data_IF_959443314286
#
_entry.id   IF_959443314286
#
_cell.length_a   1.000
_cell.length_b   1.000
_cell.length_c   1.000
_cell.angle_alpha   90.00
_cell.angle_beta   90.00
_cell.angle_gamma   90.00
#
_symmetry.space_group_name_H-M   'P 1'
#
loop_
_entity.id
_entity.type
_entity.pdbx_description
1 polymer ?
#
# COMPACT_ATOMS: atom_id res chain seq x y z
N UNK A 1 1.75 -13.96 -12.51
CA UNK A 1 2.21 -12.59 -11.55
C UNK A 1 1.25 -12.14 -12.36
N UNK A 2 0.78 -11.16 -11.28
CA UNK A 2 0.48 -9.35 -11.90
C UNK A 2 1.17 -8.27 -11.58
N UNK A 3 1.71 -6.84 -12.19
CA UNK A 3 2.66 -6.02 -11.65
C UNK A 3 1.94 -5.06 -11.69
N UNK A 4 2.26 -3.72 -10.58
CA UNK A 4 1.55 -2.73 -10.96
C UNK A 4 2.56 -2.03 -10.16
N UNK A 5 2.59 -0.43 -9.91
CA UNK A 5 3.07 0.33 -9.42
C UNK A 5 2.59 1.02 -7.91
N UNK A 6 3.34 1.57 -7.37
CA UNK A 6 2.90 2.17 -5.86
C UNK A 6 3.77 3.75 -5.87
N UNK A 7 3.48 4.78 -5.40
CA UNK A 7 3.78 5.48 -5.07
C UNK A 7 4.25 6.01 -3.46
N UNK A 8 5.25 6.24 -2.62
CA UNK A 8 5.12 6.63 -1.70
C UNK A 8 6.21 7.56 -1.52
N UNK A 9 5.94 8.69 -1.42
CA UNK A 9 6.71 10.12 -1.17
C UNK A 9 7.73 10.24 -0.02
N UNK A 10 8.50 10.58 0.07
CA UNK A 10 9.81 10.47 0.80
C UNK A 10 10.60 11.77 0.93
N UNK A 11 9.15 13.18 0.79
CA UNK A 11 10.27 14.49 0.21
C UNK A 11 9.02 15.37 0.86
N UNK A 12 10.59 16.07 1.47
CA UNK A 12 9.28 17.74 1.74
C UNK A 12 9.11 19.27 0.53
N UNK A 13 9.17 19.73 1.15
CA UNK A 13 9.26 21.51 0.38
C UNK A 13 10.35 21.80 -0.02
N UNK A 14 11.42 21.52 0.58
CA UNK A 14 13.13 21.67 0.34
C UNK A 14 13.11 20.34 -0.59
N UNK A 15 12.83 19.28 -1.14
CA UNK A 15 13.22 18.30 -1.83
C UNK A 15 12.48 18.88 -3.11
N UNK A 16 11.32 19.11 -3.23
CA UNK A 16 10.99 19.09 -4.30
C UNK A 16 9.35 19.60 -4.21
N UNK A 17 8.69 20.50 -4.99
CA UNK A 17 7.68 21.53 -4.96
C UNK A 17 5.92 20.48 -5.28
N UNK A 18 5.31 20.51 -4.40
CA UNK A 18 4.12 19.50 -4.42
C UNK A 18 3.30 19.12 -5.51
N UNK A 19 3.67 20.27 -6.01
CA UNK A 19 2.88 20.45 -7.45
C UNK A 19 3.37 19.50 -8.70
N UNK A 20 4.65 19.96 -8.69
CA UNK A 20 5.85 18.88 -9.86
C UNK A 20 5.71 17.53 -9.67
N UNK A 21 5.67 16.99 -7.99
CA UNK A 21 5.46 15.53 -7.62
C UNK A 21 4.57 14.79 -8.11
N UNK A 22 2.76 15.86 -7.99
CA UNK A 22 1.81 15.22 -8.50
C UNK A 22 1.60 15.37 -9.66
N UNK A 23 2.71 16.21 -10.52
CA UNK A 23 2.24 16.16 -12.15
C UNK A 23 3.01 14.92 -12.50
N UNK A 24 4.11 14.46 -12.15
CA UNK A 24 5.33 13.47 -12.18
C UNK A 24 4.67 12.37 -12.04
N UNK A 25 3.51 11.86 -10.56
CA UNK A 25 3.20 11.04 -10.58
C UNK A 25 2.16 10.46 -11.83
N UNK A 26 1.42 11.61 -12.07
CA UNK A 26 0.26 11.44 -12.67
C UNK A 26 0.67 11.40 -14.48
N UNK A 27 1.70 11.33 -14.37
CA UNK A 27 2.56 11.14 -15.45
C UNK A 27 3.16 9.76 -15.75
N UNK A 28 3.46 9.09 -14.80
CA UNK A 28 4.21 8.08 -15.03
C UNK A 28 3.09 7.16 -14.45
N UNK A 29 1.78 7.26 -13.79
CA UNK A 29 0.00 6.66 -13.67
C UNK A 29 0.00 6.60 -15.64
N UNK A 30 -0.13 7.27 -15.98
CA UNK A 30 -0.73 7.43 -17.48
C UNK A 30 0.20 6.15 -18.42
N UNK A 31 1.66 6.03 -18.28
CA UNK A 31 2.76 5.35 -18.57
C UNK A 31 2.47 3.91 -18.82
N UNK A 32 2.10 3.79 -17.21
CA UNK A 32 1.72 2.57 -16.38
C UNK A 32 0.46 1.59 -17.12
N UNK A 33 -0.60 2.94 -17.70
CA UNK A 33 -1.94 1.99 -18.06
C UNK A 33 -2.04 2.05 -19.14
N UNK A 34 -0.73 2.73 -20.00
CA UNK A 34 -0.59 2.61 -21.38
C UNK A 34 0.04 1.46 -21.56
N UNK A 35 1.15 1.32 -21.01
CA UNK A 35 1.58 -0.13 -20.84
C UNK A 35 0.99 -1.83 -19.87
N UNK A 36 -0.09 -1.43 -19.81
CA UNK A 36 -0.81 -2.74 -19.93
C UNK A 36 -0.33 -2.85 -17.90
N UNK A 37 0.04 -2.13 -17.20
CA UNK A 37 0.08 -2.27 -16.10
C UNK A 37 -1.36 -2.63 -15.03
N UNK A 38 -0.81 -3.77 -14.25
CA UNK A 38 -1.99 -4.06 -13.64
C UNK A 38 -2.89 -3.29 -12.65
N UNK A 39 -2.02 -2.49 -11.79
CA UNK A 39 -2.60 -1.60 -10.92
C UNK A 39 -1.49 -0.34 -10.40
N UNK A 40 -2.07 0.85 -10.19
CA UNK A 40 -1.59 1.80 -8.96
C UNK A 40 -1.69 1.92 -7.75
N UNK A 41 -1.15 2.55 -6.83
CA UNK A 41 -1.34 2.41 -5.55
C UNK A 41 -0.74 3.75 -5.10
N UNK A 42 -1.05 3.93 -3.93
CA UNK A 42 -0.67 5.33 -2.52
C UNK A 42 -1.02 5.34 -1.15
N UNK A 43 -0.29 5.77 -0.75
CA UNK A 43 -0.44 5.85 0.68
C UNK A 43 -1.62 7.23 1.06
N UNK A 44 -1.58 6.72 2.96
CA UNK A 44 -2.34 7.82 3.41
C UNK A 44 -1.23 7.98 4.99
N UNK A 45 -0.88 9.17 4.39
CA UNK A 45 0.31 10.07 5.68
C UNK A 45 0.17 11.02 6.16
N UNK A 46 0.84 11.72 6.92
CA UNK A 46 0.85 12.91 7.59
C UNK A 46 1.48 13.70 8.00
N UNK A 47 2.22 14.99 7.59
CA UNK A 47 3.11 16.19 8.57
C UNK A 47 4.28 15.75 8.45
N UNK A 48 4.96 14.50 8.38
CA UNK A 48 6.63 13.76 7.80
C UNK A 48 7.10 13.80 6.30
N UNK A 49 8.11 14.24 5.91
CA UNK A 49 8.39 13.97 4.57
C UNK A 49 8.96 12.46 4.49
N UNK A 50 8.07 11.81 5.18
CA UNK A 50 7.75 10.43 5.03
C UNK A 50 5.89 10.32 5.12
N UNK A 51 5.83 9.96 3.11
CA UNK A 51 4.21 9.84 3.03
C UNK A 51 3.75 11.45 3.28
N UNK A 52 4.28 12.45 3.85
CA UNK A 52 3.39 13.38 3.84
C UNK A 52 2.95 14.34 2.87
N UNK A 53 3.51 14.01 1.39
CA UNK A 53 2.47 14.07 -0.06
C UNK A 53 1.39 13.64 0.01
N UNK A 54 1.12 12.77 0.19
CA UNK A 54 -0.17 11.69 0.45
C UNK A 54 -1.25 12.07 1.30
N UNK A 55 -1.80 12.84 1.74
CA UNK A 55 -2.58 12.99 3.18
C UNK A 55 -4.22 12.32 2.34
N UNK A 56 -4.37 12.44 1.49
CA UNK A 56 -5.52 12.05 0.84
C UNK A 56 -5.37 10.82 -0.57
N UNK A 57 -5.07 9.85 -0.44
CA UNK A 57 -5.11 8.99 -1.28
C UNK A 57 -6.60 8.96 -3.10
N UNK A 58 -7.37 8.69 -2.17
CA UNK A 58 -8.37 8.75 -2.93
C UNK A 58 -8.65 10.52 -3.98
N UNK A 59 -8.15 11.90 -3.08
CA UNK A 59 -8.18 12.67 -4.09
C UNK A 59 -6.94 12.37 -5.15
N UNK A 60 -5.79 11.87 -4.84
CA UNK A 60 -4.56 11.96 -6.11
C UNK A 60 -5.25 10.48 -7.06
N UNK A 61 -6.17 9.75 -6.10
CA UNK A 61 -6.92 8.70 -7.09
C UNK A 61 -8.00 8.94 -8.51
N UNK A 62 -8.74 9.95 -7.50
CA UNK A 62 -9.64 10.42 -8.38
C UNK A 62 -8.73 11.40 -10.09
N UNK A 63 -8.25 11.89 -9.62
CA UNK A 63 -7.19 12.49 -10.74
C UNK A 63 -6.74 11.72 -11.57
N UNK A 64 -6.02 10.56 -11.07
CA UNK A 64 -5.78 9.38 -12.50
C UNK A 64 -7.02 8.76 -12.93
N UNK A 65 -7.75 8.29 -12.27
CA UNK A 65 -8.74 8.09 -12.52
C UNK A 65 -9.34 8.95 -13.97
N UNK A 66 -9.47 10.23 -13.72
CA UNK A 66 -9.06 10.67 -14.97
C UNK A 66 -8.41 10.50 -16.28
N UNK A 67 -7.13 10.32 -16.05
CA UNK A 67 -6.66 10.15 -17.15
C UNK A 67 -6.23 8.91 -17.17
N UNK A 68 -6.54 7.91 -16.93
CA UNK A 68 -6.49 6.18 -16.77
C UNK A 68 -7.55 5.74 -17.12
N UNK A 69 -6.84 4.93 -18.25
CA UNK A 69 -8.84 3.29 -18.42
C UNK A 69 -8.56 2.72 -18.28
N UNK A 70 -7.56 1.41 -18.22
CA UNK A 70 -7.52 0.10 -17.75
C UNK A 70 -6.92 -0.31 -16.27
N UNK A 71 -6.11 0.63 -15.55
CA UNK A 71 -5.26 0.64 -14.89
C UNK A 71 -6.14 0.32 -13.31
N UNK A 72 -6.10 -0.49 -12.68
CA UNK A 72 -6.83 -0.46 -11.24
C UNK A 72 -6.03 0.61 -10.07
N UNK A 73 -6.84 0.78 -9.41
CA UNK A 73 -6.62 2.15 -8.43
C UNK A 73 -6.89 1.87 -7.28
N UNK A 74 -5.52 1.44 -6.80
CA UNK A 74 -6.00 0.83 -4.79
C UNK A 74 -5.24 1.94 -3.99
N UNK A 75 -5.80 1.85 -2.85
CA UNK A 75 -5.35 2.65 -1.58
C UNK A 75 -4.87 1.65 -1.03
N UNK A 76 -3.36 2.07 -0.39
CA UNK A 76 -2.28 1.29 0.38
C UNK A 76 -1.81 2.18 1.23
N UNK A 77 -2.50 2.89 2.36
CA UNK A 77 -3.53 2.27 2.49
C UNK A 77 -5.13 3.53 2.87
N UNK A 78 -6.52 3.73 2.99
CA UNK A 78 -6.69 4.83 3.98
C UNK A 78 -6.86 4.49 5.25
N UNK A 79 -6.90 5.07 5.91
CA UNK A 79 -6.88 5.15 7.98
C UNK A 79 -8.37 5.45 8.29
N UNK A 80 -8.98 4.08 8.48
CA UNK A 80 -10.37 4.86 8.75
C UNK A 80 -10.73 5.40 10.61
N UNK A 81 -9.26 5.10 11.08
CA UNK A 81 -9.72 5.53 12.72
C UNK A 81 -9.52 7.23 12.52
N UNK A 82 -9.09 8.06 11.47
CA UNK A 82 -8.56 9.46 10.92
C UNK A 82 -10.03 9.74 10.29
N UNK A 83 -11.02 8.90 9.66
CA UNK A 83 -12.22 9.82 8.93
C UNK A 83 -13.55 8.71 9.33
N UNK A 84 -14.50 9.80 9.76
CA UNK A 84 -15.76 8.92 9.58
C UNK A 84 -16.79 8.30 8.65
N UNK A 85 -16.99 6.94 8.72
CA UNK A 85 -17.37 5.80 8.15
C UNK A 85 -17.76 6.39 6.97
N UNK A 86 -19.14 7.15 7.06
CA UNK A 86 -20.31 7.05 6.08
C UNK A 86 -19.12 8.35 4.86
N UNK A 87 -18.39 9.07 5.40
CA UNK A 87 -17.49 10.35 4.75
C UNK A 87 -16.62 9.36 3.57
N UNK A 88 -16.21 8.48 4.68
CA UNK A 88 -14.71 7.63 3.63
C UNK A 88 -15.85 6.76 3.12
N UNK A 89 -16.63 6.24 3.31
CA UNK A 89 -17.31 5.18 2.04
C UNK A 89 -18.27 5.87 1.24
N UNK A 90 -18.25 7.10 1.26
CA UNK A 90 -19.02 8.27 0.22
C UNK A 90 -17.94 8.56 -0.98
N UNK A 91 -16.36 8.62 -0.07
CA UNK A 91 -15.71 9.61 -1.48
C UNK A 91 -15.07 8.22 -2.05
N UNK A 92 -15.08 7.30 -1.45
CA UNK A 92 -14.40 5.56 -2.18
C UNK A 92 -15.43 4.95 -2.74
N UNK A 93 -16.96 5.43 -2.76
CA UNK A 93 -17.83 5.15 -3.83
C UNK A 93 -17.85 6.05 -4.64
N UNK A 94 -17.59 7.33 -5.07
CA UNK A 94 -17.49 8.43 -5.59
C UNK A 94 -15.97 7.73 -6.80
N UNK A 95 -14.93 7.47 -5.77
CA UNK A 95 -13.79 7.07 -7.10
C UNK A 95 -14.23 5.87 -7.83
N UNK A 96 -15.05 5.03 -6.90
CA UNK A 96 -15.48 3.65 -7.91
C UNK A 96 -15.62 4.35 -8.91
N UNK A 97 -16.69 5.25 -8.93
CA UNK A 97 -17.80 5.39 -10.23
C UNK A 97 -17.02 5.97 -11.06
N UNK A 98 -16.08 6.98 -10.60
CA UNK A 98 -15.29 7.76 -11.83
C UNK A 98 -14.00 7.20 -12.47
N UNK A 99 -14.04 5.92 -11.90
CA UNK A 99 -12.63 4.62 -12.33
C UNK A 99 -13.66 3.50 -13.27
N UNK A 100 -14.87 4.04 -13.25
CA UNK A 100 -15.56 2.89 -13.80
C UNK A 100 -15.38 1.58 -12.96
N UNK A 101 -15.59 1.18 -11.84
CA UNK A 101 -15.45 -0.34 -11.52
C UNK A 101 -14.07 -0.39 -11.34
N UNK A 102 -12.74 0.63 -11.14
CA UNK A 102 -11.02 0.33 -10.93
C UNK A 102 -10.83 0.08 -9.61
N UNK A 103 -11.62 0.67 -8.66
CA UNK A 103 -11.01 0.65 -7.33
C UNK A 103 -11.19 -1.03 -6.59
N UNK A 104 -9.79 -0.56 -6.12
CA UNK A 104 -9.41 -1.71 -4.65
C UNK A 104 -9.42 -0.96 -3.39
N UNK A 105 -9.82 -1.08 -2.65
CA UNK A 105 -9.74 -0.51 -1.14
C UNK A 105 -8.98 -1.21 -0.10
N UNK A 106 -8.01 -0.42 -0.22
CA UNK A 106 -6.60 -1.27 1.00
C UNK A 106 -6.81 -0.39 2.21
N UNK A 107 -7.63 -0.94 3.30
CA UNK A 107 -7.60 -0.21 4.59
C UNK A 107 -6.22 -0.71 5.64
N UNK A 108 -5.83 0.51 6.26
CA UNK A 108 -4.72 0.69 6.97
C UNK A 108 -4.96 1.02 8.81
N UNK A 109 -3.96 0.24 9.33
CA UNK A 109 -4.09 0.84 10.69
C UNK A 109 -2.62 1.94 10.59
N UNK A 110 -3.41 3.65 11.28
CA UNK A 110 -1.79 3.96 10.70
C UNK A 110 -1.01 3.50 12.20
N UNK A 111 0.62 4.14 12.30
CA UNK A 111 1.37 3.96 13.15
C UNK A 111 2.02 4.81 13.87
N UNK A 112 1.94 6.45 13.34
CA UNK A 112 2.71 7.11 13.82
C UNK A 112 2.06 7.86 15.04
N UNK A 113 2.49 8.01 16.17
CA UNK A 113 2.10 8.44 17.22
C UNK A 113 1.53 10.28 16.94
N UNK A 114 1.95 10.41 16.70
CA UNK A 114 2.15 12.30 16.26
C UNK A 114 0.46 13.11 15.20
N UNK A 115 0.51 11.63 14.55
CA UNK A 115 -1.05 11.36 13.67
C UNK A 115 -2.05 11.23 14.31
N UNK A 116 -1.62 10.16 15.23
CA UNK A 116 -3.60 10.04 16.59
C UNK A 116 -3.18 10.91 17.04
N UNK A 117 -2.47 12.05 17.38
CA UNK A 117 -2.25 13.13 18.62
C UNK A 117 -2.73 14.14 17.70
N UNK A 118 -2.63 14.65 16.32
CA UNK A 118 -3.24 15.42 15.64
C UNK A 118 -4.62 15.24 15.25
N UNK A 119 -4.83 14.27 14.64
CA UNK A 119 -6.29 14.03 15.14
C UNK A 119 -7.12 13.24 16.11
N UNK A 120 -6.65 13.56 17.21
CA UNK A 120 -7.36 13.22 18.49
C UNK A 120 -8.21 11.97 18.89
N UNK A 121 -7.17 11.40 18.27
CA UNK A 121 -7.82 9.55 18.53
C UNK A 121 -6.61 9.24 19.36
N UNK A 122 -7.14 8.36 20.40
CA UNK A 122 -6.93 7.29 21.17
C UNK A 122 -5.90 6.18 20.19
N UNK A 123 -4.57 6.02 20.54
CA UNK A 123 -3.16 4.63 20.25
C UNK A 123 -4.46 3.59 20.34
N UNK A 124 -4.88 3.48 21.13
CA UNK A 124 -5.33 2.15 21.73
C UNK A 124 -6.79 1.75 21.68
N UNK A 125 -7.52 2.75 20.51
CA UNK A 125 -8.89 2.53 19.84
C UNK A 125 -8.47 2.15 18.43
N UNK A 126 -7.58 2.04 17.88
CA UNK A 126 -6.43 2.05 16.65
C UNK A 126 -7.29 0.93 15.66
N UNK A 127 -6.87 -0.22 16.66
CA UNK A 127 -7.62 -1.47 16.03
C UNK A 127 -9.35 -1.84 16.15
N UNK A 128 -10.00 -1.41 17.05
CA UNK A 128 -11.19 -1.11 17.11
C UNK A 128 -11.99 -0.34 15.75
N UNK A 129 -11.08 0.69 16.29
CA UNK A 129 -11.60 1.90 14.87
C UNK A 129 -11.53 1.35 13.93
N UNK A 130 -10.50 0.88 13.26
CA UNK A 130 -9.92 -0.18 11.94
C UNK A 130 -10.84 -0.89 11.30
N UNK A 131 -11.46 -2.28 12.76
CA UNK A 131 -12.23 -2.97 12.33
C UNK A 131 -13.59 -2.60 11.94
N UNK A 132 -14.25 -1.79 12.72
CA UNK A 132 -15.56 -0.79 12.52
C UNK A 132 -15.30 -0.09 11.63
N UNK A 133 -14.78 0.78 11.37
CA UNK A 133 -14.60 1.73 10.43
C UNK A 133 -14.38 0.88 8.91
N UNK A 134 -13.96 -0.68 8.66
CA UNK A 134 -13.90 -1.75 7.60
C UNK A 134 -15.49 -2.32 7.90
N UNK A 135 -15.65 -2.51 8.62
CA UNK A 135 -17.44 -3.15 8.55
C UNK A 135 -18.37 -2.19 8.02
N UNK A 136 -18.55 -0.57 8.90
CA UNK A 136 -19.23 0.23 8.31
C UNK A 136 -19.54 0.16 6.81
N UNK A 137 -18.13 0.48 6.59
CA UNK A 137 -18.07 0.74 4.53
C UNK A 137 -18.38 -0.31 3.87
N UNK A 138 -18.28 -1.77 4.27
CA UNK A 138 -18.86 -2.68 3.29
C UNK A 138 -20.28 -2.53 3.15
N UNK A 139 -21.02 -2.39 4.32
CA UNK A 139 -22.43 -2.66 4.82
C UNK A 139 -22.80 -1.15 4.19
N UNK A 140 -22.25 0.01 4.33
CA UNK A 140 -22.82 0.92 3.50
C UNK A 140 -22.85 1.16 1.99
N UNK A 141 -21.75 0.50 1.53
CA UNK A 141 -22.20 -0.34 0.02
C UNK A 141 -22.52 -1.14 -0.10
N UNK A 142 -22.88 -2.37 0.61
CA UNK A 142 -23.77 -3.48 -0.14
C UNK A 142 -25.47 -3.08 0.59
N UNK A 143 -25.78 -2.27 1.53
CA UNK A 143 -26.73 -2.72 1.80
C UNK A 143 -27.62 -1.11 1.86
N UNK A 144 -28.94 -1.31 2.08
CA UNK A 144 -29.84 0.39 2.12
C UNK A 144 -30.37 0.27 3.49
N UNK A 145 -30.52 1.76 4.01
CA UNK A 145 -31.19 1.57 5.09
C UNK A 145 -30.20 1.81 6.38
N UNK A 146 -28.88 1.32 5.96
CA UNK A 146 -27.90 1.16 7.25
C UNK A 146 -28.08 1.92 8.29
N UNK A 147 -28.32 1.33 9.50
CA UNK A 147 -28.15 1.47 10.75
C UNK A 147 -27.18 0.85 11.91
N UNK A 148 -26.31 2.09 12.35
CA UNK A 148 -25.05 1.66 12.78
C UNK A 148 -24.93 1.78 13.79
N UNK A 149 -24.59 0.73 15.13
CA UNK A 149 -24.73 1.15 16.34
C UNK A 149 -23.21 0.37 17.08
N UNK A 150 -22.08 1.03 16.72
CA UNK A 150 -20.92 0.78 17.24
C UNK A 150 -20.48 1.39 18.28
N UNK A 151 -19.05 0.72 18.78
CA UNK A 151 -18.53 1.73 19.42
C UNK A 151 -17.62 2.93 19.07
N UNK A 152 -17.53 3.20 18.15
CA UNK A 152 -17.13 4.91 17.49
C UNK A 152 -17.76 5.57 17.27
N UNK A 153 -18.97 5.05 16.94
CA UNK A 153 -19.50 5.51 15.54
C UNK A 153 -20.94 5.10 15.60
N UNK A 154 -22.13 6.09 15.61
CA UNK A 154 -23.33 5.88 15.39
C UNK A 154 -24.11 6.53 14.63
N UNK A 155 -24.55 5.74 13.63
CA UNK A 155 -25.49 6.24 12.42
C UNK A 155 -26.47 5.83 11.88
N UNK A 156 -27.99 6.49 11.06
CA UNK A 156 -28.54 6.08 10.48
C UNK A 156 -29.96 6.35 10.91
N UNK A 157 -30.97 5.64 10.34
CA UNK A 157 -31.06 5.05 8.90
C UNK A 157 -30.14 5.91 7.41
N UNK A 158 -29.39 5.17 6.91
CA UNK A 158 -28.57 6.00 5.88
C UNK A 158 -28.55 4.73 4.73
N UNK A 159 -28.88 5.38 3.78
CA UNK A 159 -28.92 4.89 2.26
C UNK A 159 -27.44 5.33 1.65
N UNK A 160 -26.21 4.83 1.17
CA UNK A 160 -25.11 5.12 0.64
C UNK A 160 -25.27 6.25 -0.65
N UNK A 161 -25.22 7.02 -1.22
CA UNK A 161 -25.33 7.99 -2.48
C UNK A 161 -23.96 8.23 -2.81
N UNK A 162 -23.49 8.01 -4.19
CA UNK A 162 -23.69 7.41 -4.90
C UNK A 162 -23.02 5.43 -4.52
N UNK A 163 -24.26 4.82 -5.24
CA UNK A 163 -23.99 3.48 -4.74
C UNK A 163 -22.30 3.35 -5.55
N UNK A 164 -21.74 1.82 -5.53
CA UNK A 164 -20.71 1.74 -6.04
C UNK A 164 -20.86 0.79 -7.15
N UNK A 165 -20.17 1.06 -8.09
CA UNK A 165 -19.75 0.76 -9.46
C UNK A 165 -20.32 -0.85 -8.85
N UNK A 166 -18.90 -1.47 -8.93
CA UNK A 166 -18.52 -2.84 -8.17
C UNK A 166 -19.97 -3.49 -7.18
N UNK A 167 -19.93 -4.68 -7.19
CA UNK A 167 -21.24 -5.21 -6.47
C UNK A 167 -20.25 -6.87 -5.63
N UNK A 168 -20.68 -7.07 -4.33
CA UNK A 168 -21.59 -6.45 -3.49
C UNK A 168 -20.74 -5.08 -3.10
N UNK A 169 -19.35 -5.24 -3.39
CA UNK A 169 -18.60 -3.63 -2.84
C UNK A 169 -17.28 -3.69 -4.08
N UNK A 170 -16.76 -2.41 -3.83
CA UNK A 170 -14.90 -2.76 -4.23
C UNK A 170 -14.32 -4.14 -3.96
N UNK A 171 -13.61 -4.61 -4.15
CA UNK A 171 -12.13 -5.27 -3.51
C UNK A 171 -11.93 -4.75 -2.00
N UNK A 172 -11.90 -5.36 -1.28
CA UNK A 172 -11.04 -4.67 0.07
C UNK A 172 -9.84 -5.67 0.50
N UNK A 173 -8.97 -4.90 0.79
CA UNK A 173 -7.81 -5.45 1.06
C UNK A 173 -7.39 -4.82 2.67
N UNK A 174 -6.69 -5.36 3.75
CA UNK A 174 -6.31 -5.62 4.64
C UNK A 174 -4.39 -4.97 4.12
N UNK A 175 -4.18 -3.55 4.82
CA UNK A 175 -2.73 -3.79 4.50
C UNK A 175 -2.15 -3.75 6.31
N UNK A 176 -1.25 -4.60 5.97
CA UNK A 176 -0.82 -5.06 7.47
C UNK A 176 0.35 -5.08 7.17
N UNK A 177 1.75 -4.86 8.14
CA UNK A 177 3.14 -5.43 8.02
C UNK A 177 3.92 -6.27 8.73
N UNK A 178 3.22 -6.66 9.90
CA UNK A 178 4.52 -6.68 11.15
C UNK A 178 2.93 -8.02 11.68
N UNK A 179 1.82 -7.83 11.82
CA UNK A 179 1.08 -8.56 12.91
C UNK A 179 0.48 -9.85 11.91
N UNK A 180 0.87 -11.38 12.61
CA UNK A 180 0.36 -12.27 12.15
C UNK A 180 -1.12 -12.36 12.43
N UNK A 181 -1.39 -12.05 13.48
CA UNK A 181 -3.27 -11.74 13.67
C UNK A 181 -4.06 -11.15 12.71
N UNK A 182 -3.19 -10.14 12.31
CA UNK A 182 -4.15 -9.41 11.24
C UNK A 182 -4.05 -10.30 10.14
N UNK A 183 -3.46 -10.82 9.60
CA UNK A 183 -3.18 -11.55 8.58
C UNK A 183 -4.57 -12.89 9.06
N UNK A 184 -4.67 -12.94 9.90
CA UNK A 184 -5.38 -14.77 9.95
C UNK A 184 -6.83 -13.46 9.74
N UNK A 185 -6.59 -12.83 10.60
CA UNK A 185 -8.02 -11.33 10.75
C UNK A 185 -8.83 -11.52 9.39
N UNK A 186 -7.94 -10.86 8.56
CA UNK A 186 -8.28 -10.48 6.84
C UNK A 186 -8.36 -12.03 6.30
N UNK A 187 -7.99 -13.21 6.31
CA UNK A 187 -7.98 -14.40 5.99
C UNK A 187 -9.82 -14.95 6.19
N UNK A 188 -9.89 -14.02 7.37
CA UNK A 188 -11.53 -14.85 8.32
C UNK A 188 -12.61 -14.63 7.86
N UNK A 189 -12.03 -12.81 7.62
CA UNK A 189 -13.38 -12.17 7.16
C UNK A 189 -13.55 -12.08 5.57
N UNK A 190 -12.47 -12.71 5.00
CA UNK A 190 -12.46 -12.74 3.31
C UNK A 190 -12.08 -11.66 2.74
N UNK A 191 -11.44 -10.81 3.54
CA UNK A 191 -10.45 -9.81 2.65
C UNK A 191 -9.15 -10.25 2.30
N UNK A 192 -8.71 -9.68 0.98
CA UNK A 192 -7.44 -9.81 0.33
C UNK A 192 -6.50 -9.30 1.42
N UNK A 193 -4.91 -9.50 1.12
CA UNK A 193 -4.12 -9.03 1.73
C UNK A 193 -3.23 -8.00 0.69
N UNK A 194 -2.77 -7.12 1.76
CA UNK A 194 -1.54 -5.84 1.32
C UNK A 194 -0.60 -6.26 2.08
N UNK A 195 0.85 -6.37 1.77
CA UNK A 195 2.03 -6.53 2.81
C UNK A 195 3.51 -5.98 2.19
N UNK A 196 4.04 -5.14 3.09
CA UNK A 196 5.73 -4.39 2.44
C UNK A 196 6.67 -6.01 2.69
N UNK A 197 6.61 -6.48 1.70
CA UNK A 197 7.75 -7.15 1.87
C UNK A 197 8.91 -7.26 2.05
N UNK A 198 9.18 -5.85 1.43
CA UNK A 198 10.57 -4.76 1.77
C UNK A 198 11.45 -4.74 3.08
N UNK A 199 10.38 -5.03 3.97
CA UNK A 199 10.60 -5.16 5.52
C UNK A 199 10.50 -6.24 6.36
N UNK A 200 10.58 -7.25 5.74
CA UNK A 200 9.98 -8.64 6.27
C UNK A 200 11.19 -9.34 5.81
N UNK A 201 11.37 -10.48 7.06
CA UNK A 201 12.22 -12.00 6.03
C UNK A 201 11.55 -12.92 5.28
N UNK A 202 12.23 -13.69 4.65
CA UNK A 202 11.15 -14.50 3.54
C UNK A 202 10.49 -15.90 4.78
N UNK A 203 10.84 -15.73 6.07
CA UNK A 203 10.40 -16.72 6.93
C UNK A 203 9.10 -16.03 7.80
N UNK A 204 9.17 -14.56 7.57
CA UNK A 204 8.28 -13.74 8.52
C UNK A 204 6.87 -13.50 7.15
N UNK A 205 7.33 -13.61 5.71
CA UNK A 205 6.30 -13.31 4.90
C UNK A 205 5.76 -14.93 5.04
N UNK A 206 6.40 -15.95 4.80
CA UNK A 206 5.82 -17.58 4.57
C UNK A 206 4.76 -17.65 5.73
N UNK A 207 5.25 -16.90 6.87
CA UNK A 207 4.16 -17.57 8.37
C UNK A 207 2.97 -16.47 7.77
N UNK A 208 3.46 -15.56 7.71
CA UNK A 208 2.07 -14.52 7.75
C UNK A 208 1.00 -14.88 6.15
N UNK A 209 1.81 -15.65 5.11
CA UNK A 209 0.80 -16.07 4.32
C UNK A 209 0.00 -17.32 4.85
N UNK A 210 0.56 -18.34 5.10
CA UNK A 210 0.25 -19.53 5.83
C UNK A 210 -0.87 -19.18 7.01
N UNK A 211 -1.01 -18.08 7.63
CA UNK A 211 -1.50 -17.73 8.87
C UNK A 211 -3.13 -17.47 8.13
N UNK A 212 -2.95 -16.47 7.18
CA UNK A 212 -3.88 -15.95 6.70
C UNK A 212 -4.77 -17.07 5.36
N UNK A 213 -3.88 -17.80 4.75
CA UNK A 213 -4.65 -18.88 3.61
C UNK A 213 -5.04 -20.06 4.87
N UNK A 214 -4.56 -20.79 6.28
CA UNK A 214 -5.34 -21.45 7.07
C UNK A 214 -6.64 -20.40 7.89
N UNK A 215 -6.49 -19.43 7.85
CA UNK A 215 -8.18 -18.81 8.16
C UNK A 215 -9.01 -18.39 7.19
N UNK A 216 -8.49 -18.17 6.35
CA UNK A 216 -9.59 -18.08 4.80
C UNK A 216 -10.36 -19.72 4.71
N UNK A 217 -9.46 -20.74 4.11
CA UNK A 217 -9.76 -22.44 4.12
C UNK A 217 -10.81 -22.39 5.68
N UNK A 218 -10.62 -21.97 6.82
CA UNK A 218 -11.26 -22.55 7.94
C UNK A 218 -12.39 -21.99 7.94
N UNK A 219 -12.51 -20.45 7.39
CA UNK A 219 -13.76 -19.88 7.47
C UNK A 219 -14.75 -20.16 6.29
N UNK A 220 -14.49 -21.43 5.53
CA UNK A 220 -15.07 -21.53 3.99
C UNK A 220 -14.59 -20.69 3.14
N UNK A 221 -14.17 -19.88 2.87
CA UNK A 221 -14.00 -18.86 1.65
C UNK A 221 -13.65 -19.90 0.65
N UNK A 222 -13.77 -19.23 -0.70
CA UNK A 222 -13.40 -19.97 -2.33
C UNK A 222 -11.91 -20.01 -2.13
N UNK A 223 -11.16 -21.16 -1.95
CA UNK A 223 -9.72 -21.44 -2.32
C UNK A 223 -9.14 -20.85 -3.73
N UNK A 224 -8.43 -20.20 -3.71
CA UNK A 224 -7.55 -19.68 -4.97
C UNK A 224 -8.61 -18.39 -5.29
N UNK A 225 -9.46 -17.89 -4.39
CA UNK A 225 -10.25 -16.29 -4.66
C UNK A 225 -9.47 -14.94 -3.72
N UNK A 226 -8.68 -15.60 -2.64
CA UNK A 226 -7.53 -14.40 -1.80
C UNK A 226 -6.76 -14.18 -3.04
N UNK A 227 -6.88 -12.47 -3.25
CA UNK A 227 -5.68 -11.51 -3.59
C UNK A 227 -4.22 -11.49 -2.75
N UNK A 228 -2.99 -11.64 -3.04
CA UNK A 228 -2.15 -11.11 -1.72
C UNK A 228 -1.43 -10.56 -2.87
N UNK A 229 -0.74 -9.11 -1.93
CA UNK A 229 0.26 -8.01 -2.67
C UNK A 229 0.77 -8.06 -2.33
N UNK A 230 2.56 -7.95 -2.70
CA UNK A 230 3.49 -7.63 -1.86
C UNK A 230 4.78 -6.26 -2.70
N UNK A 231 4.54 -5.35 -1.59
CA UNK A 231 5.40 -4.67 -2.52
C UNK A 231 6.44 -4.17 -2.24
N UNK A 232 7.51 -3.81 -3.14
CA UNK A 232 9.26 -3.92 -2.77
C UNK A 232 9.51 -2.54 -3.94
N UNK A 233 10.62 -1.71 -3.11
CA UNK A 233 11.05 -0.38 -4.03
C UNK A 233 12.32 -1.45 -5.57
N UNK A 234 11.46 -0.34 -6.51
CA UNK A 234 12.28 -1.05 -7.51
C UNK A 234 13.04 -0.01 -8.45
N UNK A 235 14.47 -0.57 -8.21
CA UNK A 235 15.39 0.50 -9.60
C UNK A 235 15.77 -0.38 -10.86
N UNK A 236 15.41 -0.43 -11.81
CA UNK A 236 15.33 -1.20 -12.91
C UNK A 236 16.29 -0.19 -13.92
N UNK A 237 16.88 -0.58 -14.88
CA UNK A 237 17.74 -0.08 -15.76
C UNK A 237 18.78 -0.59 -16.44
N UNK A 238 18.90 -0.79 -17.95
CA UNK A 238 19.87 -1.07 -18.96
C UNK A 238 21.14 -1.61 -18.44
N UNK A 239 21.61 -0.85 -17.63
CA UNK A 239 22.98 -1.06 -16.75
C UNK A 239 23.17 -1.07 -15.19
N UNK A 240 23.30 -2.93 -14.76
CA UNK A 240 23.68 -3.08 -13.69
C UNK A 240 24.13 -1.88 -12.49
N UNK A 241 24.99 -1.24 -13.15
CA UNK A 241 25.89 -0.07 -11.80
C UNK A 241 24.98 0.62 -12.12
N UNK A 242 24.42 1.52 -13.11
CA UNK A 242 23.20 2.45 -13.15
C UNK A 242 21.83 2.41 -11.91
N UNK A 243 21.67 1.13 -12.27
CA UNK A 243 20.19 0.65 -11.48
C UNK A 243 20.84 0.98 -9.77
N UNK A 244 21.62 0.27 -9.46
CA UNK A 244 22.74 0.44 -8.26
C UNK A 244 23.05 2.12 -7.53
N UNK A 245 23.47 2.20 -8.23
CA UNK A 245 23.91 3.94 -8.02
C UNK A 245 22.13 4.44 -7.57
N UNK A 246 21.25 4.64 -8.49
CA UNK A 246 19.95 5.12 -8.70
C UNK A 246 19.16 4.68 -7.06
N UNK A 247 19.50 3.30 -6.87
CA UNK A 247 18.98 2.61 -5.72
C UNK A 247 19.73 3.10 -4.61
N UNK A 248 21.13 3.40 -4.15
CA UNK A 248 21.32 3.43 -3.57
C UNK A 248 21.64 5.25 -3.08
N UNK A 249 21.27 6.13 -3.62
CA UNK A 249 20.72 7.46 -3.62
C UNK A 249 19.09 7.41 -3.27
N UNK A 250 18.35 6.78 -3.66
CA UNK A 250 16.79 7.10 -3.11
C UNK A 250 16.65 6.12 -1.88
N UNK A 251 17.69 5.06 -1.38
CA UNK A 251 17.55 4.25 -0.25
C UNK A 251 18.07 5.32 1.26
N UNK A 252 19.25 5.68 0.77
CA UNK A 252 19.99 6.66 1.85
C UNK A 252 18.60 7.70 2.24
N UNK A 253 18.36 8.53 1.46
CA UNK A 253 16.99 9.65 1.38
C UNK A 253 16.16 9.14 2.11
N UNK A 254 15.23 8.07 1.34
CA UNK A 254 14.16 7.35 2.21
C UNK A 254 14.29 7.44 3.68
N UNK A 255 15.30 6.60 3.93
CA UNK A 255 15.70 6.00 5.16
C UNK A 255 15.71 6.81 6.35
N UNK A 256 16.54 8.16 5.81
CA UNK A 256 16.88 9.62 7.02
C UNK A 256 15.42 10.23 7.15
N UNK A 257 14.32 9.60 6.17
CA UNK A 257 12.99 10.56 6.27
C UNK A 257 12.29 9.20 7.19
N UNK A 258 12.12 7.67 6.97
CA UNK A 258 11.76 7.43 8.08
C UNK A 258 11.80 6.85 9.26
N UNK A 259 13.51 7.41 9.40
CA UNK A 259 14.00 7.27 10.41
C UNK A 259 13.52 8.41 11.50
N UNK A 260 13.79 9.66 10.90
CA UNK A 260 12.59 10.87 11.35
C UNK A 260 11.43 10.79 11.67
N UNK A 261 10.49 9.67 10.92
CA UNK A 261 9.16 9.90 11.44
C UNK A 261 9.12 8.61 12.28
N UNK A 262 9.97 7.76 12.78
CA UNK A 262 9.71 7.28 13.69
C UNK A 262 10.27 7.08 15.00
N UNK A 263 11.05 8.44 15.05
CA UNK A 263 11.19 9.01 16.29
C UNK A 263 10.25 10.00 17.05
N UNK A 264 8.83 9.59 16.56
CA UNK A 264 7.94 9.75 17.12
C UNK A 264 7.46 9.18 18.27
N UNK A 265 8.03 7.97 18.37
CA UNK A 265 7.85 6.80 19.44
C UNK A 265 8.87 7.06 19.99
N UNK A 266 9.38 7.94 20.33
CA UNK A 266 10.53 7.93 21.28
C UNK A 266 10.06 8.26 22.67
N UNK A 267 9.99 7.31 23.83
CA UNK A 267 9.38 7.91 24.96
C UNK A 267 8.11 7.27 24.82
N UNK A 268 7.40 6.87 24.01
CA UNK A 268 5.98 6.39 24.05
C UNK A 268 5.92 5.29 23.64
N UNK A 269 4.99 4.24 24.23
CA UNK A 269 4.66 3.03 23.94
C UNK A 269 3.07 2.29 24.01
N UNK A 270 2.57 1.89 23.49
CA UNK A 270 1.21 1.50 23.56
C UNK A 270 1.23 0.09 22.99
N UNK A 271 -0.06 -0.86 23.97
CA UNK A 271 -0.26 -1.94 24.28
C UNK A 271 -0.91 -2.13 22.73
N UNK A 272 -1.35 -1.40 21.80
CA UNK A 272 -1.56 -1.70 20.77
C UNK A 272 -0.44 -1.81 19.41
N UNK A 273 0.81 -1.28 20.36
CA UNK A 273 1.61 -1.56 19.08
C UNK A 273 2.80 -1.91 19.77
N UNK A 274 2.23 -3.14 20.23
CA UNK A 274 3.95 -4.16 20.78
C UNK A 274 4.97 -3.82 19.70
N UNK A 275 6.35 -3.36 20.96
CA UNK A 275 7.38 -3.49 19.76
C UNK A 275 7.76 -2.20 19.21
N UNK A 276 6.59 -1.00 18.84
CA UNK A 276 6.93 -0.16 17.68
C UNK A 276 8.14 0.57 18.59
N UNK A 277 7.71 0.91 20.01
CA UNK A 277 8.81 1.56 20.66
C UNK A 277 10.04 1.26 20.50
N UNK A 278 10.63 0.33 19.86
CA UNK A 278 12.31 -0.51 19.37
C UNK A 278 12.23 0.23 18.26
N UNK A 279 11.45 0.90 17.58
CA UNK A 279 11.83 1.53 15.84
C UNK A 279 12.63 2.72 15.91
N UNK A 280 12.63 3.03 16.88
CA UNK A 280 13.69 4.34 17.06
C UNK A 280 15.01 4.07 17.00
N UNK A 281 15.47 2.80 17.78
CA UNK A 281 16.08 2.30 18.70
C UNK A 281 17.16 1.26 17.11
N UNK A 282 16.46 0.72 16.24
CA UNK A 282 16.55 0.18 15.60
C UNK A 282 17.44 0.55 14.22
N UNK A 283 18.20 1.33 14.35
CA UNK A 283 18.94 2.23 13.64
C UNK A 283 19.99 1.61 12.60
N UNK A 284 20.22 0.37 12.88
CA UNK A 284 20.88 -0.82 11.64
C UNK A 284 20.29 -1.21 11.09
N UNK A 285 20.31 -0.39 9.51
CA UNK A 285 19.88 -0.97 8.00
C UNK A 285 20.71 -1.95 7.94
N UNK A 286 20.50 -3.21 7.12
CA UNK A 286 21.08 -4.10 6.38
C UNK A 286 21.68 -3.14 4.81
N UNK A 287 22.38 -3.37 4.53
CA UNK A 287 23.47 -2.74 3.20
C UNK A 287 22.52 -2.76 1.71
N UNK A 288 22.77 -2.09 1.41
CA UNK A 288 22.02 -2.22 -0.28
C UNK A 288 21.87 -3.84 -0.52
N UNK A 289 23.78 -3.78 -0.70
CA UNK A 289 23.71 -5.70 -1.40
C UNK A 289 22.82 -6.60 -0.26
N UNK A 290 22.95 -6.59 1.12
CA UNK A 290 22.08 -7.36 1.63
C UNK A 290 20.69 -7.01 1.24
N UNK A 291 19.94 -6.36 0.83
CA UNK A 291 18.83 -5.92 0.84
C UNK A 291 18.11 -6.77 -0.17
N UNK A 292 19.01 -6.18 -1.30
CA UNK A 292 18.72 -7.15 -2.43
C UNK A 292 19.35 -8.48 -2.79
N UNK A 293 20.09 -8.98 -1.91
CA UNK A 293 20.27 -10.35 -2.02
C UNK A 293 19.25 -11.40 -1.14
N UNK A 294 18.58 -10.45 -0.83
CA UNK A 294 17.09 -10.99 0.46
C UNK A 294 16.32 -11.13 -0.37
N UNK A 295 16.34 -9.97 -1.53
CA UNK A 295 15.18 -9.93 -2.51
C UNK A 295 13.70 -8.53 -1.52
N UNK A 296 14.74 -7.82 -0.74
CA UNK A 296 13.67 -6.62 -0.23
C UNK A 296 14.08 -5.28 -0.74
N UNK A 297 15.22 -5.61 -1.69
CA UNK A 297 14.79 -4.59 -3.30
C UNK A 297 15.28 -4.90 -4.11
N UNK A 298 14.22 -4.25 -5.46
CA UNK A 298 14.59 -5.13 -6.35
C UNK A 298 15.08 -4.39 -7.19
N UNK A 299 16.76 -4.22 -7.79
CA UNK A 299 17.63 -3.19 -8.16
C UNK A 299 18.39 -4.46 -9.27
N UNK A 300 18.52 -3.72 -10.78
CA UNK A 300 19.78 -4.12 -11.48
C UNK A 300 19.23 -3.88 -12.70
N UNK A 301 19.80 -5.08 -13.68
CA UNK A 301 18.76 -4.80 -15.27
C UNK A 301 17.81 -5.77 -14.91
N UNK A 302 17.06 -5.62 -16.41
CA UNK A 302 15.68 -6.71 -16.22
C UNK A 302 16.04 -8.15 -16.08
N UNK A 303 17.23 -8.39 -16.60
CA UNK A 303 17.20 -9.91 -16.12
C UNK A 303 17.94 -10.18 -14.97
N UNK A 304 18.65 -9.48 -13.94
CA UNK A 304 18.83 -10.13 -12.40
C UNK A 304 17.49 -9.59 -11.82
N UNK A 305 16.37 -8.24 -11.84
CA UNK A 305 15.07 -8.65 -11.52
C UNK A 305 14.32 -9.20 -11.88
N UNK A 306 14.47 -10.24 -13.06
CA UNK A 306 13.85 -11.20 -13.04
C UNK A 306 14.16 -12.40 -12.50
N UNK A 307 15.46 -12.51 -11.99
CA UNK A 307 15.47 -13.83 -11.66
C UNK A 307 15.48 -13.18 -9.33
N UNK A 308 15.56 -12.14 -9.28
CA UNK A 308 14.95 -11.81 -8.21
C UNK A 308 12.97 -11.84 -7.76
N UNK A 309 12.91 -11.95 -8.95
CA UNK A 309 10.99 -12.09 -8.72
C UNK A 309 10.59 -13.70 -9.15
N UNK A 310 11.29 -14.21 -9.93
CA UNK A 310 11.13 -16.08 -9.97
C UNK A 310 11.43 -16.20 -8.64
N UNK A 311 12.76 -15.72 -8.05
CA UNK A 311 12.66 -16.38 -6.26
C UNK A 311 11.80 -16.03 -5.22
N UNK A 312 10.77 -14.83 -5.79
CA UNK A 312 9.59 -14.39 -5.02
C UNK A 312 8.78 -15.04 -5.36
N UNK A 313 8.35 -15.43 -6.61
CA UNK A 313 7.35 -16.78 -6.76
C UNK A 313 7.57 -17.64 -6.43
N UNK A 314 8.94 -18.44 -5.97
CA UNK A 314 8.80 -19.88 -5.31
C UNK A 314 8.50 -19.93 -4.28
N UNK A 315 8.98 -18.59 -3.72
CA UNK A 315 8.67 -18.49 -2.31
C UNK A 315 7.54 -18.08 -1.49
N UNK A 316 6.79 -17.80 -2.30
CA UNK A 316 5.06 -17.51 -1.96
C UNK A 316 4.06 -17.13 -2.74
N UNK A 317 4.25 -17.99 -4.00
CA UNK A 317 3.28 -18.36 -4.93
C UNK A 317 3.59 -17.63 -6.37
N UNK A 318 3.41 -18.51 -7.36
CA UNK A 318 3.41 -17.21 -8.82
C UNK A 318 1.91 -16.83 -8.99
N UNK A 319 0.70 -16.67 -7.85
CA UNK A 319 -0.35 -16.03 -7.61
C UNK A 319 -0.05 -14.24 -7.22
N UNK A 320 0.77 -14.18 -6.49
CA UNK A 320 1.34 -12.89 -5.67
C UNK A 320 1.33 -11.84 -6.60
N UNK A 321 0.74 -10.61 -6.30
CA UNK A 321 0.52 -9.75 -7.08
C UNK A 321 1.76 -8.77 -6.62
N UNK A 322 2.33 -8.44 -7.70
CA UNK A 322 3.83 -7.13 -6.94
C UNK A 322 3.46 -5.80 -7.55
N UNK A 323 3.78 -5.34 -6.28
CA UNK A 323 3.96 -3.64 -6.72
C UNK A 323 5.06 -3.02 -6.13
N UNK A 324 5.61 -2.37 -7.03
CA UNK A 324 6.33 -1.55 -7.08
C UNK A 324 6.67 0.18 -6.94
N UNK A 325 7.64 0.38 -5.61
CA UNK A 325 7.49 1.58 -5.60
C UNK A 325 8.37 2.05 -6.66
N UNK A 326 8.26 2.79 -7.27
CA UNK A 326 8.93 3.88 -8.49
C UNK A 326 9.23 5.34 -9.20
N UNK A 327 8.48 5.78 -7.73
CA UNK A 327 8.99 7.31 -7.61
C UNK A 327 8.97 8.16 -6.15
N UNK A 328 9.60 8.22 -5.43
CA UNK A 328 9.83 8.54 -4.08
C UNK A 328 9.97 9.90 -3.84
N UNK A 329 10.36 10.29 -4.94
CA UNK A 329 10.51 12.12 -5.22
C UNK A 329 11.83 12.26 -4.63
N UNK A 330 13.05 11.95 -4.62
CA UNK A 330 14.44 11.82 -4.55
C UNK A 330 15.00 11.80 -5.71
N UNK A 331 14.30 11.18 -6.76
CA UNK A 331 15.11 10.70 -8.06
C UNK A 331 14.56 11.77 -9.31
N UNK A 332 14.93 11.69 -10.42
CA UNK A 332 14.28 12.48 -11.65
C UNK A 332 13.03 11.74 -12.09
N UNK A 333 12.19 11.89 -12.91
CA UNK A 333 10.93 11.27 -13.11
C UNK A 333 11.31 10.42 -13.94
N UNK A 334 12.49 9.91 -14.87
CA UNK A 334 12.98 9.64 -15.75
C UNK A 334 13.31 8.12 -15.39
N UNK A 335 13.61 8.51 -14.11
CA UNK A 335 14.13 6.93 -13.61
C UNK A 335 13.23 5.86 -13.01
N UNK A 336 12.29 6.45 -12.86
CA UNK A 336 10.66 5.78 -11.93
C UNK A 336 10.15 5.81 -13.82
N UNK A 337 10.07 6.24 -14.82
CA UNK A 337 9.54 5.94 -16.03
C UNK A 337 10.37 4.78 -16.73
N UNK A 338 11.42 4.97 -16.51
CA UNK A 338 12.35 3.72 -16.90
C UNK A 338 11.97 2.34 -16.31
N UNK A 339 12.15 2.48 -14.93
CA UNK A 339 11.63 1.32 -14.14
C UNK A 339 10.56 0.65 -14.70
N UNK A 340 9.72 1.48 -14.85
CA UNK A 340 7.87 1.51 -15.17
C UNK A 340 7.81 0.52 -16.62
N UNK A 341 8.69 1.34 -17.81
CA UNK A 341 8.77 0.75 -19.40
C UNK A 341 9.51 -1.05 -18.75
N UNK A 342 10.76 -0.93 -18.36
CA UNK A 342 11.52 -2.28 -18.32
C UNK A 342 11.11 -3.10 -17.11
N UNK A 343 9.96 -3.21 -16.39
CA UNK A 343 9.02 -3.77 -15.86
C UNK A 343 7.96 -4.30 -16.93
N UNK A 344 7.75 -3.47 -17.43
CA UNK A 344 6.53 -3.90 -18.33
C UNK A 344 6.84 -4.15 -19.65
N UNK A 345 7.55 -4.46 -20.22
CA UNK A 345 7.97 -5.00 -21.70
C UNK A 345 9.12 -5.73 -21.84
N UNK A 346 9.89 -5.85 -20.49
CA UNK A 346 10.82 -6.95 -20.11
C UNK A 346 11.01 -7.97 -18.78
N UNK A 347 10.24 -7.53 -18.49
CA UNK A 347 9.82 -8.75 -16.93
C UNK A 347 8.75 -9.00 -16.75
N UNK A 348 7.35 -8.13 -17.18
CA UNK A 348 6.50 -9.36 -17.17
C UNK A 348 5.70 -9.92 -18.08
N UNK A 349 6.32 -9.70 -18.82
CA UNK A 349 5.77 -10.89 -20.07
C UNK A 349 6.37 -12.43 -19.90
N UNK A 350 7.62 -12.31 -18.71
CA UNK A 350 8.08 -13.86 -18.60
C UNK A 350 7.66 -14.21 -17.43
N UNK A 351 6.48 -13.43 -17.12
CA UNK A 351 5.70 -14.15 -15.89
C UNK A 351 4.22 -14.28 -16.10
N UNK A 352 4.00 -14.38 -17.20
CA UNK A 352 2.37 -14.12 -18.01
C UNK A 352 1.74 -16.14 -18.18
#
# INVERSE_FOLDING_TARGET
MEFGITFFPTIGPADRPADQYFDECLALAELADELGLHHLRTVEHYFFDYGGYSPDPVTFLAAAAARTSRIRLGTSAVIPAFTHPVKLAGKLAMLDNLSHGRLDVGFGRAFLPDEFAAFEVPMEESHTRFQEGIEACTRLWSEEDVVWEGTHHRFGPVTLLPRTVQRPHPPVYVTTARSIDSCAAAGRAGYNLQMVGAILTREQVQDRLAAYRAAWAEAGHVPGAERIQLSYPAFIAEDSAEALRIAALDETRGGDRLATAVRSWAGKSSAAYPGYEKLAEQATRPSLEERISDNKLLAGTPAEVSAQLAQIAEWFGEEVVISVAVHSGHLPVEAGARTVRLLAEEIAPKFR
#
